data_IF_657249866801
#
_entry.id   IF_657249866801
#
_cell.length_a   1.000
_cell.length_b   1.000
_cell.length_c   1.000
_cell.angle_alpha   90.00
_cell.angle_beta   90.00
_cell.angle_gamma   90.00
#
_symmetry.space_group_name_H-M   'P 1'
#
loop_
_entity.id
_entity.type
_entity.pdbx_description
1 polymer ?
#
# COMPACT_ATOMS: atom_id res chain seq x y z
N UNK A 1 -12.96 23.82 -0.45
CA UNK A 1 -11.55 23.61 0.05
C UNK A 1 -11.44 22.08 -0.34
N UNK A 2 -10.33 21.74 -0.71
CA UNK A 2 -9.79 20.34 -0.87
C UNK A 2 -9.25 20.01 0.59
N UNK A 3 -10.65 19.10 1.67
CA UNK A 3 -9.65 18.40 2.99
C UNK A 3 -8.30 17.59 2.06
N UNK A 4 -7.59 17.47 2.64
CA UNK A 4 -6.22 16.83 2.52
C UNK A 4 -6.39 15.87 3.55
N UNK A 5 -5.99 14.67 2.65
CA UNK A 5 -6.52 13.14 3.25
C UNK A 5 -5.37 13.50 4.59
N UNK A 6 -5.50 12.92 5.66
CA UNK A 6 -4.70 12.53 6.91
C UNK A 6 -4.72 11.22 7.15
N UNK A 7 -3.73 10.86 7.08
CA UNK A 7 -3.20 9.74 8.09
C UNK A 7 -3.67 9.57 9.56
N UNK A 8 -3.91 8.30 10.08
CA UNK A 8 -4.00 8.03 11.38
C UNK A 8 -2.63 7.72 11.98
N UNK A 9 -1.52 7.31 11.11
CA UNK A 9 0.33 7.45 11.47
C UNK A 9 0.42 8.79 11.63
N UNK A 10 1.20 9.01 13.04
CA UNK A 10 1.45 10.17 12.97
C UNK A 10 2.73 10.46 11.70
N UNK A 11 2.84 11.59 10.99
CA UNK A 11 3.82 11.46 9.91
C UNK A 11 4.77 12.98 9.39
N UNK A 12 5.35 13.29 9.61
CA UNK A 12 6.32 14.09 9.82
C UNK A 12 6.23 15.26 8.76
N UNK A 13 5.78 16.83 9.09
CA UNK A 13 5.43 17.51 8.00
C UNK A 13 6.60 17.97 6.92
N UNK A 14 7.82 17.60 6.96
CA UNK A 14 8.97 17.55 5.98
C UNK A 14 9.38 15.93 5.56
N UNK A 15 8.10 14.95 5.72
CA UNK A 15 8.66 13.71 5.27
C UNK A 15 8.16 13.89 4.12
N UNK A 16 8.98 12.42 3.04
CA UNK A 16 8.71 12.62 1.73
C UNK A 16 8.09 11.78 2.00
N UNK A 17 7.43 10.57 2.77
CA UNK A 17 6.25 9.82 2.51
C UNK A 17 5.17 10.01 3.27
N UNK A 18 3.93 11.16 2.73
CA UNK A 18 2.98 11.57 3.17
C UNK A 18 1.86 10.60 2.67
N UNK A 19 0.65 10.25 2.93
CA UNK A 19 -0.19 10.09 2.43
C UNK A 19 -0.63 9.59 1.12
N UNK A 20 -0.53 11.31 0.47
CA UNK A 20 -0.45 11.70 -0.71
C UNK A 20 0.63 10.47 -2.13
N UNK A 21 1.57 10.69 -1.45
CA UNK A 21 2.89 9.80 -1.93
C UNK A 21 2.53 8.58 -2.21
N UNK A 22 2.43 7.21 -0.67
CA UNK A 22 2.46 5.99 -1.02
C UNK A 22 3.53 5.08 -2.12
N UNK A 23 4.48 5.35 -1.89
CA UNK A 23 5.42 4.51 -2.42
C UNK A 23 5.10 3.23 -2.54
N UNK A 24 5.47 2.67 -3.77
CA UNK A 24 5.69 1.21 -3.44
C UNK A 24 6.84 0.65 -3.74
N UNK A 25 7.25 -0.44 -2.87
CA UNK A 25 8.62 -1.32 -2.40
C UNK A 25 8.50 -2.70 -2.33
N UNK A 26 9.76 -2.86 -2.24
CA UNK A 26 10.07 -4.52 -1.77
C UNK A 26 10.48 -4.26 -0.52
N UNK A 27 10.12 -4.36 0.78
CA UNK A 27 11.01 -4.49 1.97
C UNK A 27 11.02 -5.70 2.56
N UNK A 28 12.40 -6.39 3.57
CA UNK A 28 12.68 -7.13 4.19
C UNK A 28 12.72 -7.17 5.53
N UNK A 29 11.40 -7.38 6.51
CA UNK A 29 11.19 -7.19 8.03
C UNK A 29 12.44 -8.76 8.28
N UNK A 30 13.64 -7.93 9.29
CA UNK A 30 14.55 -8.55 9.91
C UNK A 30 14.98 -10.01 8.57
N UNK A 31 14.98 -11.08 9.52
CA UNK A 31 15.11 -12.17 8.63
C UNK A 31 13.89 -12.87 8.13
N UNK A 32 12.70 -12.10 7.60
CA UNK A 32 11.61 -12.69 6.92
C UNK A 32 12.11 -12.45 5.46
N UNK A 33 10.95 -13.10 4.63
CA UNK A 33 10.88 -13.32 2.97
C UNK A 33 10.58 -11.55 3.44
N UNK A 34 11.48 -11.16 1.83
CA UNK A 34 11.16 -9.71 1.26
C UNK A 34 9.66 -9.98 0.38
N UNK A 35 9.03 -8.74 0.60
CA UNK A 35 7.79 -8.80 0.02
C UNK A 35 7.09 -6.80 -0.44
N UNK A 36 5.95 -7.08 -0.50
CA UNK A 36 6.01 -5.90 -1.38
C UNK A 36 5.26 -5.19 -0.25
N UNK A 37 5.65 -4.03 0.04
CA UNK A 37 4.84 -2.70 1.23
C UNK A 37 5.10 -1.26 0.34
N UNK A 38 4.35 -0.62 1.16
CA UNK A 38 4.24 1.06 1.15
C UNK A 38 5.05 1.70 2.31
N UNK A 39 5.68 3.19 1.95
CA UNK A 39 6.36 3.62 2.90
C UNK A 39 5.04 4.93 3.42
N UNK A 40 5.16 5.28 4.59
CA UNK A 40 4.45 5.86 5.16
C UNK A 40 4.90 6.50 6.51
N UNK A 41 5.66 8.05 6.38
CA UNK A 41 6.24 8.34 7.54
C UNK A 41 7.62 7.58 7.62
N UNK A 42 7.89 7.23 8.84
CA UNK A 42 8.63 6.40 9.09
C UNK A 42 8.48 4.73 9.50
N UNK A 43 7.60 4.27 8.66
CA UNK A 43 7.05 2.85 8.42
C UNK A 43 6.74 2.11 7.39
N UNK A 44 6.85 1.34 7.34
CA UNK A 44 6.04 0.60 5.90
C UNK A 44 5.20 -0.51 6.26
N UNK A 45 3.65 -0.06 5.63
CA UNK A 45 2.82 -1.15 5.12
C UNK A 45 2.79 -2.36 4.50
N UNK A 46 2.87 -3.55 5.34
CA UNK A 46 2.63 -4.85 4.43
C UNK A 46 2.07 -4.96 4.04
N UNK A 47 2.10 -5.01 2.57
CA UNK A 47 0.70 -5.34 1.67
C UNK A 47 0.42 -6.85 1.62
N UNK A 48 1.35 -7.88 2.11
CA UNK A 48 0.87 -9.37 1.87
C UNK A 48 -0.06 -9.42 3.27
N UNK A 49 0.24 -8.68 3.95
CA UNK A 49 -0.94 -9.13 5.45
C UNK A 49 -2.25 -8.53 4.89
N UNK A 50 -2.30 -7.53 3.90
CA UNK A 50 -3.74 -7.03 3.61
C UNK A 50 -4.77 -7.90 3.07
N UNK A 51 -3.71 -8.52 1.60
CA UNK A 51 -4.03 -9.46 0.94
C UNK A 51 -4.43 -10.38 1.36
N UNK A 52 -3.87 -10.61 2.26
CA UNK A 52 -4.34 -12.18 3.06
C UNK A 52 -5.70 -12.43 3.92
N UNK A 53 -5.54 -10.87 4.38
CA UNK A 53 -7.12 -10.55 5.11
C UNK A 53 -8.19 -9.87 4.12
N UNK A 54 -7.82 -10.42 2.71
CA UNK A 54 -9.03 -9.99 1.71
C UNK A 54 -9.10 -8.80 1.26
N UNK A 55 -8.26 -7.86 1.67
CA UNK A 55 -8.46 -6.64 1.11
C UNK A 55 -7.95 -5.78 -0.57
N UNK A 56 -7.68 -7.03 -0.92
CA UNK A 56 -7.24 -6.69 -2.73
C UNK A 56 -8.18 -8.19 -3.55
N UNK A 57 -9.19 -8.32 -3.13
CA UNK A 57 -10.10 -9.82 -4.03
C UNK A 57 -10.96 -8.90 -5.12
N UNK A 58 -10.15 -7.84 -5.82
CA UNK A 58 -11.32 -7.14 -6.61
C UNK A 58 -10.89 -7.89 -7.79
N UNK A 59 -11.44 -8.27 -9.35
CA UNK A 59 -11.11 -8.57 -10.36
C UNK A 59 -10.39 -7.92 -11.17
N UNK A 60 -9.52 -6.41 -10.40
CA UNK A 60 -8.45 -5.82 -10.65
C UNK A 60 -7.25 -6.92 -10.47
N UNK A 61 -7.45 -7.67 -8.99
CA UNK A 61 -6.26 -7.96 -9.31
C UNK A 61 -6.16 -9.98 -9.69
N UNK A 62 -7.20 -10.03 -10.58
CA UNK A 62 -7.48 -11.39 -11.03
C UNK A 62 -6.90 -12.48 -10.36
N UNK A 63 -7.24 -12.01 -8.91
CA UNK A 63 -7.36 -13.42 -8.45
C UNK A 63 -5.57 -13.96 -7.40
N UNK A 64 -4.60 -13.12 -7.99
CA UNK A 64 -3.05 -13.44 -7.66
C UNK A 64 -2.37 -12.93 -7.01
N UNK A 65 -1.96 -13.71 -6.05
CA UNK A 65 -1.18 -12.54 -4.46
C UNK A 65 0.28 -12.21 -5.00
N UNK A 66 0.14 -11.10 -5.75
CA UNK A 66 0.94 -9.88 -6.44
C UNK A 66 1.82 -9.78 -5.21
N UNK A 67 1.10 -9.47 -3.35
CA UNK A 67 1.67 -8.70 -2.43
C UNK A 67 2.61 -9.78 -1.80
N UNK A 68 2.76 -10.87 -1.86
CA UNK A 68 3.81 -11.51 -1.38
C UNK A 68 4.15 -12.10 -2.00
N UNK A 69 4.80 -11.12 -3.23
CA UNK A 69 6.01 -11.90 -3.91
C UNK A 69 7.23 -10.82 -3.46
N UNK A 70 8.84 -11.16 -3.65
CA UNK A 70 9.97 -10.64 -3.36
C UNK A 70 10.26 -9.44 -4.88
N UNK A 71 9.02 -9.60 -5.62
CA UNK A 71 9.36 -8.58 -7.31
C UNK A 71 8.22 -7.69 -7.12
N UNK A 72 8.03 -6.30 -7.43
CA UNK A 72 7.33 -5.46 -7.69
C UNK A 72 6.50 -5.58 -9.19
N UNK A 73 7.41 -6.88 -10.00
CA UNK A 73 6.77 -7.07 -11.78
C UNK A 73 5.03 -7.39 -11.42
N UNK A 74 5.12 -8.34 -10.58
CA UNK A 74 3.81 -8.81 -10.75
C UNK A 74 2.76 -7.98 -10.59
N UNK A 75 2.72 -7.66 -9.68
CA UNK A 75 2.05 -6.25 -9.44
C UNK A 75 1.64 -5.40 -10.49
N UNK A 76 3.32 -4.60 -11.00
CA UNK A 76 3.20 -3.56 -11.86
C UNK A 76 2.25 -4.35 -13.47
N UNK A 77 2.39 -5.79 -13.10
CA UNK A 77 2.16 -6.57 -14.58
C UNK A 77 0.64 -6.57 -14.49
N UNK A 78 -0.34 -6.13 -13.66
CA UNK A 78 -1.71 -6.10 -13.59
C UNK A 78 -1.76 -4.80 -13.80
N UNK A 79 -1.33 -3.60 -13.92
CA UNK A 79 -2.03 -2.10 -14.72
C UNK A 79 -2.66 -1.70 -14.06
N UNK A 80 -2.57 -0.58 -14.86
CA UNK A 80 -3.26 0.62 -14.01
C UNK A 80 -4.16 0.42 -12.89
N UNK A 81 -5.44 -0.53 -13.64
CA UNK A 81 -6.85 -0.27 -12.58
C UNK A 81 -6.33 -1.22 -11.58
N UNK A 82 -5.51 -2.32 -10.66
CA UNK A 82 -4.85 -2.69 -10.10
C UNK A 82 -4.20 -1.91 -9.54
N UNK A 83 -3.59 -0.68 -9.96
CA UNK A 83 -2.59 0.45 -9.04
C UNK A 83 -3.19 1.36 -8.70
N UNK A 84 -4.34 1.62 -9.28
CA UNK A 84 -5.65 2.45 -8.56
C UNK A 84 -6.30 2.25 -7.68
N UNK A 85 -6.46 0.82 -7.51
CA UNK A 85 -7.53 0.15 -6.60
C UNK A 85 -6.88 -0.02 -5.55
N UNK A 86 -5.38 -0.79 -5.49
CA UNK A 86 -4.33 -0.50 -4.62
C UNK A 86 -4.51 0.54 -3.83
N UNK A 87 -3.85 1.82 -4.24
CA UNK A 87 -4.00 3.20 -3.82
C UNK A 87 -5.27 3.21 -3.08
N UNK A 88 -6.36 3.73 -3.93
CA UNK A 88 -7.29 3.60 -3.25
C UNK A 88 -7.95 2.59 -1.92
N UNK A 89 -7.94 1.79 -1.48
CA UNK A 89 -7.82 0.86 -0.76
C UNK A 89 -6.70 1.30 0.76
N UNK A 90 -5.43 1.42 0.21
CA UNK A 90 -4.40 1.82 1.05
C UNK A 90 -4.88 3.19 1.49
N UNK A 91 -5.32 4.00 1.01
CA UNK A 91 -5.61 5.71 1.80
C UNK A 91 -6.66 5.84 2.46
N UNK A 92 -7.92 4.44 2.02
CA UNK A 92 -9.05 4.68 2.65
C UNK A 92 -8.43 3.81 4.15
N UNK A 93 -7.50 2.98 3.90
CA UNK A 93 -7.21 2.20 5.46
C UNK A 93 -6.76 3.13 6.28
N UNK A 94 -5.35 3.73 6.07
CA UNK A 94 -4.51 5.11 6.21
C UNK A 94 -5.32 5.89 6.76
N UNK A 95 -6.20 6.24 6.29
CA UNK A 95 -7.53 7.46 6.27
C UNK A 95 -7.16 7.94 8.20
N UNK A 96 -7.19 8.73 8.87
CA UNK A 96 -7.28 9.50 9.97
C UNK A 96 -9.29 9.14 9.84
N UNK A 97 -9.66 9.90 9.44
CA UNK A 97 -11.66 9.79 9.41
C UNK A 97 -11.91 8.55 8.55
N UNK A 98 -12.49 7.37 8.73
CA UNK A 98 -13.24 6.66 7.99
C UNK A 98 -14.49 7.44 8.14
N UNK A 99 -15.07 7.96 6.74
CA UNK A 99 -16.24 8.32 6.48
C UNK A 99 -17.17 6.92 5.83
#
# INVERSE_FOLDING_TARGET
MSHLLKSFIDVAPESHFPIQNLPFGIFKPGQERARVGVAIGEFVLDLSVLEELGHFQGPEFQGRPVFSEDALNGFLSLGRPAWKKAREVIQKLLAAETS
#
